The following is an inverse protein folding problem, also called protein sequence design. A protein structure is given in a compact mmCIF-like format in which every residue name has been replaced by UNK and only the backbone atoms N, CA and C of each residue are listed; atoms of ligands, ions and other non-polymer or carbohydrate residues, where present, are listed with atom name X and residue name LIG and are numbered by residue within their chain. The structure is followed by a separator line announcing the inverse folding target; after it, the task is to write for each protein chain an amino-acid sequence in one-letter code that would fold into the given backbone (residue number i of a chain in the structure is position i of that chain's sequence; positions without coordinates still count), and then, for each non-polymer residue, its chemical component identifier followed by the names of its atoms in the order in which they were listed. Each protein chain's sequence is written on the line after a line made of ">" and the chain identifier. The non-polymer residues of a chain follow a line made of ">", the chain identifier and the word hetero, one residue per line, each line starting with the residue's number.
data_IF_524313884808
#
_entry.id   IF_524313884808
#
_cell.length_a   1.000
_cell.length_b   1.000
_cell.length_c   1.000
_cell.angle_alpha   90.00
_cell.angle_beta   90.00
_cell.angle_gamma   90.00
#
_symmetry.space_group_name_H-M   'P 1'
#
loop_
_entity.id
_entity.type
_entity.pdbx_description
1 polymer ?
#
# COMPACT_ATOMS: atom_id res chain seq x y z
N UNK A 1 7.45 45.71 -20.15
CA UNK A 1 6.02 44.68 -20.52
C UNK A 1 6.36 43.55 -21.20
N UNK A 2 7.53 43.27 -21.66
CA UNK A 2 7.59 42.13 -22.51
C UNK A 2 7.95 41.09 -21.35
N UNK A 3 9.13 41.20 -20.24
CA UNK A 3 9.56 40.46 -19.11
C UNK A 3 8.51 40.04 -18.41
N UNK A 4 7.73 40.40 -17.62
CA UNK A 4 6.41 40.00 -17.46
C UNK A 4 5.51 39.10 -17.61
N UNK A 5 5.29 39.15 -19.45
CA UNK A 5 4.37 38.14 -20.05
C UNK A 5 5.50 36.93 -20.17
N UNK A 6 6.60 36.81 -20.37
CA UNK A 6 7.58 35.54 -20.32
C UNK A 6 7.88 34.81 -19.25
N UNK A 7 7.98 35.75 -17.71
CA UNK A 7 7.60 35.12 -16.45
C UNK A 7 6.43 34.72 -16.19
N UNK A 8 5.13 34.72 -16.30
CA UNK A 8 4.05 34.52 -16.29
C UNK A 8 3.71 33.32 -17.36
N UNK A 9 4.37 32.97 -18.36
CA UNK A 9 4.26 31.46 -19.63
C UNK A 9 4.99 30.64 -19.07
N UNK A 10 6.50 31.05 -18.10
CA UNK A 10 6.86 30.05 -17.68
C UNK A 10 6.74 29.32 -15.92
N UNK A 11 6.24 30.29 -15.53
CA UNK A 11 4.91 29.64 -14.16
C UNK A 11 3.91 28.85 -14.74
N UNK A 12 3.30 29.37 -16.30
CA UNK A 12 2.05 28.72 -15.75
C UNK A 12 2.85 27.39 -16.93
N UNK A 13 3.86 27.13 -17.68
CA UNK A 13 4.54 26.10 -18.32
C UNK A 13 4.78 24.80 -17.19
N UNK A 14 5.47 25.91 -16.00
CA UNK A 14 6.05 25.11 -14.74
C UNK A 14 4.47 24.01 -13.96
N UNK A 15 3.97 24.95 -13.98
CA UNK A 15 2.75 24.57 -12.68
C UNK A 15 1.82 23.45 -13.90
N UNK A 16 1.94 23.35 -15.16
CA UNK A 16 1.27 22.27 -16.10
C UNK A 16 2.34 20.87 -15.71
N UNK A 17 3.74 21.18 -15.97
CA UNK A 17 4.56 20.08 -15.10
C UNK A 17 4.05 18.99 -14.50
N UNK A 18 4.01 20.00 -13.29
CA UNK A 18 4.22 19.57 -12.37
C UNK A 18 2.71 18.76 -12.00
N UNK A 19 1.88 18.52 -12.70
CA UNK A 19 -0.01 18.50 -13.02
C UNK A 19 0.56 17.09 -13.67
N UNK A 20 0.71 16.69 -14.39
CA UNK A 20 1.35 15.22 -15.26
C UNK A 20 2.31 14.10 -13.56
N UNK A 21 2.43 14.86 -12.73
CA UNK A 21 2.97 13.96 -11.62
C UNK A 21 1.84 13.17 -10.64
N UNK A 22 0.52 13.79 -10.99
CA UNK A 22 -0.89 12.99 -10.37
C UNK A 22 -0.77 11.55 -10.75
N UNK A 23 0.25 10.85 -10.12
CA UNK A 23 -0.43 9.41 -10.50
C UNK A 23 -0.77 8.84 -9.03
N UNK A 24 -2.11 8.43 -9.00
CA UNK A 24 -3.23 8.02 -8.41
C UNK A 24 -2.67 6.81 -7.76
N UNK A 25 -2.34 6.54 -5.91
CA UNK A 25 -1.59 5.42 -5.65
C UNK A 25 -2.91 4.42 -6.17
N UNK A 26 -2.32 3.21 -7.11
CA UNK A 26 -3.90 2.04 -7.29
C UNK A 26 -3.23 1.05 -6.08
N UNK A 27 -3.32 1.20 -4.87
CA UNK A 27 -2.58 0.09 -3.95
C UNK A 27 -3.62 0.10 -3.45
N UNK A 28 -4.35 -1.67 -2.62
CA UNK A 28 -4.99 -2.41 -1.97
C UNK A 28 -4.72 -2.67 -0.71
N UNK A 29 -5.83 -3.15 -0.25
CA UNK A 29 -5.53 -3.40 1.45
C UNK A 29 -6.03 -5.47 1.26
N UNK A 30 -4.82 -6.24 1.68
CA UNK A 30 -4.95 -7.68 1.93
C UNK A 30 -5.09 -7.76 3.24
N UNK A 31 -6.15 -8.36 4.41
CA UNK A 31 -6.93 -8.70 5.79
C UNK A 31 -6.94 -9.87 5.47
N UNK A 32 -7.08 -10.28 6.81
CA UNK A 32 -7.68 -11.67 6.63
C UNK A 32 -7.50 -12.43 8.32
N UNK A 33 -7.81 -13.19 9.13
CA UNK A 33 -7.27 -13.92 10.16
C UNK A 33 -7.00 -15.16 10.22
N UNK A 34 -5.90 -15.65 11.18
CA UNK A 34 -5.05 -16.74 10.83
C UNK A 34 -5.75 -17.44 12.41
N UNK A 35 -6.27 -18.63 12.42
CA UNK A 35 -6.41 -19.53 13.42
C UNK A 35 -5.71 -20.39 13.31
N UNK A 36 -5.41 -21.53 14.27
CA UNK A 36 -5.48 -22.70 14.21
C UNK A 36 -6.10 -23.72 14.49
N UNK A 37 -5.66 -24.65 12.94
CA UNK A 37 -7.10 -25.71 12.69
C UNK A 37 -7.59 -26.75 14.02
N UNK A 38 -7.05 -26.69 14.61
CA UNK A 38 -7.54 -27.69 15.78
C UNK A 38 -8.41 -27.37 16.40
N UNK A 39 -8.19 -25.88 17.16
CA UNK A 39 -8.60 -25.25 18.13
C UNK A 39 -9.76 -23.97 18.18
N UNK A 40 -9.37 -23.77 16.79
CA UNK A 40 -10.27 -22.45 15.90
C UNK A 40 -9.51 -21.01 16.42
N UNK A 41 -8.53 -21.17 17.25
CA UNK A 41 -8.31 -20.30 18.06
C UNK A 41 -7.11 -19.16 17.57
N UNK A 42 -7.09 -17.94 17.68
CA UNK A 42 -6.17 -16.74 17.11
C UNK A 42 -4.61 -17.70 17.17
N UNK A 43 -3.81 -17.78 16.58
CA UNK A 43 -2.02 -18.11 16.57
C UNK A 43 -1.43 -16.01 17.21
N UNK A 44 -1.41 -16.19 18.54
CA UNK A 44 -0.64 -14.28 18.92
C UNK A 44 0.53 -14.79 18.03
N UNK A 45 0.73 -13.53 17.67
CA UNK A 45 2.70 -13.57 17.55
C UNK A 45 3.53 -13.99 15.71
N UNK A 46 2.12 -14.71 15.38
CA UNK A 46 2.35 -15.04 13.49
C UNK A 46 2.22 -13.83 13.18
N UNK A 47 3.45 -14.02 11.57
CA UNK A 47 3.99 -13.42 10.62
C UNK A 47 3.49 -13.53 9.50
N UNK A 48 1.92 -12.86 8.65
CA UNK A 48 1.56 -12.95 7.43
C UNK A 48 2.60 -12.29 6.40
N UNK A 49 3.27 -13.08 5.34
CA UNK A 49 3.93 -12.25 4.29
C UNK A 49 3.62 -12.56 3.27
N UNK A 50 3.57 -11.56 1.75
CA UNK A 50 3.33 -12.07 0.75
C UNK A 50 5.27 -12.81 0.22
N UNK A 51 4.87 -13.71 -0.02
CA UNK A 51 6.28 -14.25 -1.15
C UNK A 51 6.92 -13.46 -1.53
N UNK A 52 8.22 -14.26 -1.69
CA UNK A 52 9.14 -12.85 -2.13
C UNK A 52 9.04 -11.36 -2.43
N UNK A 53 8.39 -11.48 -1.44
CA UNK A 53 7.73 -9.87 -0.65
C UNK A 53 8.30 -9.39 0.59
N UNK A 54 8.73 -7.99 0.79
CA UNK A 54 9.29 -7.51 2.18
C UNK A 54 7.84 -7.09 2.86
N UNK A 55 6.50 -7.12 2.22
CA UNK A 55 5.32 -6.58 2.75
C UNK A 55 4.87 -8.01 3.64
N UNK A 56 4.39 -7.67 4.55
CA UNK A 56 3.79 -8.48 5.69
C UNK A 56 3.37 -8.12 7.23
N UNK A 57 2.10 -8.78 7.63
CA UNK A 57 1.92 -7.94 9.06
C UNK A 57 2.02 -8.43 9.95
N UNK A 58 1.87 -8.56 11.46
CA UNK A 58 1.82 -9.45 12.41
C UNK A 58 0.09 -9.20 12.47
N UNK A 59 0.30 -10.85 12.96
CA UNK A 59 -1.12 -10.79 13.53
C UNK A 59 -1.19 -10.46 15.17
N UNK A 60 -3.17 -9.89 15.26
CA UNK A 60 -3.44 -9.59 16.32
C UNK A 60 -3.80 -11.06 17.20
N UNK A 61 -3.25 -10.62 18.60
CA UNK A 61 -3.02 -12.11 19.44
C UNK A 61 -4.72 -11.89 19.96
N UNK A 62 -5.43 -11.25 19.86
CA UNK A 62 -6.83 -10.90 20.29
C UNK A 62 -8.01 -11.57 19.26
N UNK A 63 -7.89 -11.67 18.17
CA UNK A 63 -8.64 -11.89 16.87
C UNK A 63 -7.98 -13.12 15.63
N UNK A 64 -6.72 -12.71 16.21
CA UNK A 64 -6.06 -13.28 15.08
C UNK A 64 -6.42 -12.48 13.10
N UNK A 65 -6.70 -11.41 13.66
CA UNK A 65 -6.26 -10.35 12.36
C UNK A 65 -4.92 -9.93 12.01
N UNK A 66 -5.16 -10.05 10.34
CA UNK A 66 -4.32 -9.26 10.25
C UNK A 66 -4.18 -8.56 8.97
N UNK A 67 -3.47 -7.05 8.60
CA UNK A 67 -3.75 -5.92 7.42
C UNK A 67 -2.38 -5.86 6.97
N UNK A 68 -2.33 -6.03 5.44
CA UNK A 68 -0.91 -5.56 4.87
C UNK A 68 -2.08 -4.16 3.98
N UNK A 69 -1.27 -2.92 4.08
CA UNK A 69 -1.61 -2.21 3.53
C UNK A 69 -0.44 -1.94 2.30
N UNK A 70 -1.07 -0.91 0.94
CA UNK A 70 -0.30 -0.57 0.14
C UNK A 70 -0.03 -2.09 -0.76
N UNK A 71 -0.75 -2.71 -0.99
CA UNK A 71 -0.33 -4.16 -1.80
C UNK A 71 -0.86 -3.19 -3.28
N UNK A 72 0.12 -3.65 -4.02
CA UNK A 72 -0.17 -3.45 -5.43
C UNK A 72 -1.36 -4.75 -6.09
N UNK A 73 -1.90 -3.79 -7.21
CA UNK A 73 -2.98 -5.26 -7.95
C UNK A 73 -2.12 -6.51 -8.22
N UNK A 74 -2.50 -7.82 -8.04
CA UNK A 74 -1.78 -8.56 -8.24
C UNK A 74 -2.51 -9.73 -8.15
N UNK A 75 -1.80 -11.05 -8.34
CA UNK A 75 -1.89 -12.38 -7.24
C UNK A 75 -0.78 -12.68 -6.94
N UNK A 76 -0.87 -13.47 -5.44
CA UNK A 76 -0.05 -13.13 -4.28
C UNK A 76 -0.06 -14.41 -4.01
N UNK A 77 0.90 -14.73 -3.29
CA UNK A 77 0.81 -15.99 -2.29
C UNK A 77 1.30 -15.93 -0.97
N UNK A 78 0.14 -16.31 0.00
CA UNK A 78 0.88 -15.75 1.57
C UNK A 78 1.59 -16.96 2.11
N UNK A 79 2.49 -16.70 2.93
CA UNK A 79 3.03 -17.77 3.87
C UNK A 79 2.82 -16.96 5.39
N UNK A 80 2.53 -17.77 6.02
CA UNK A 80 2.80 -17.90 7.80
C UNK A 80 3.70 -18.58 8.45
#
# INVERSE_FOLDING_TARGET
>A
MRWIRLIGLAVFSLIILMSWSLFGGTTGKLSGVVTDKQTGLPIPGARIMIDKSSMGAMVNPADGSYVILNVPPGVYTLIA
#
